data_IF_060784548367
#
_entry.id   IF_060784548367
#
_cell.length_a   1.000
_cell.length_b   1.000
_cell.length_c   1.000
_cell.angle_alpha   90.00
_cell.angle_beta   90.00
_cell.angle_gamma   90.00
#
_symmetry.space_group_name_H-M   'P 1'
#
loop_
_entity.id
_entity.type
_entity.pdbx_description
1 polymer ?
#
# COMPACT_ATOMS: atom_id res chain seq x y z
N UNK A 1 11.48 -39.91 10.92
CA UNK A 1 12.42 -39.14 11.36
C UNK A 1 11.63 -37.76 12.00
N UNK A 2 12.20 -38.10 13.37
CA UNK A 2 11.49 -36.85 14.45
C UNK A 2 11.15 -35.36 13.93
N UNK A 3 9.67 -35.12 13.11
CA UNK A 3 10.26 -33.72 12.47
C UNK A 3 10.38 -32.65 13.89
N UNK A 4 11.73 -32.00 14.34
CA UNK A 4 11.57 -31.53 15.44
C UNK A 4 11.95 -29.96 15.07
N UNK A 5 12.70 -29.35 13.68
CA UNK A 5 12.99 -28.12 13.45
C UNK A 5 12.45 -28.12 11.97
N UNK A 6 11.85 -26.50 12.30
CA UNK A 6 11.01 -25.56 10.63
C UNK A 6 12.01 -26.17 9.27
N UNK A 7 11.06 -26.92 8.73
CA UNK A 7 12.03 -27.38 7.13
C UNK A 7 10.73 -26.74 6.03
N UNK A 8 11.11 -26.74 4.83
CA UNK A 8 10.66 -26.98 3.49
C UNK A 8 10.20 -28.05 3.55
N UNK A 9 10.22 -29.04 3.73
CA UNK A 9 10.23 -30.67 2.89
C UNK A 9 9.02 -30.66 3.80
N UNK A 10 8.44 -30.44 5.45
CA UNK A 10 7.39 -30.90 6.18
C UNK A 10 6.10 -29.35 6.27
N UNK A 11 6.86 -28.18 6.40
CA UNK A 11 6.45 -27.02 7.02
C UNK A 11 5.26 -25.98 6.02
N UNK A 12 6.06 -26.33 4.44
CA UNK A 12 5.86 -25.29 3.43
C UNK A 12 4.51 -24.78 3.37
N UNK A 13 3.46 -25.44 3.29
CA UNK A 13 2.14 -24.80 4.08
C UNK A 13 1.89 -23.87 5.38
N UNK A 14 2.55 -24.48 6.18
CA UNK A 14 2.32 -23.70 7.34
C UNK A 14 3.03 -22.35 6.80
N UNK A 15 3.90 -22.08 6.72
CA UNK A 15 5.20 -20.76 6.20
C UNK A 15 4.03 -19.78 5.35
N UNK A 16 3.99 -20.61 3.80
CA UNK A 16 2.86 -20.12 2.92
C UNK A 16 1.98 -19.49 3.61
N UNK A 17 1.12 -20.09 4.35
CA UNK A 17 -0.17 -19.69 5.27
C UNK A 17 0.07 -18.63 6.31
N UNK A 18 1.40 -18.49 6.87
CA UNK A 18 1.62 -17.77 7.57
C UNK A 18 2.05 -16.45 7.07
N UNK A 19 2.88 -16.57 5.89
CA UNK A 19 3.29 -15.02 5.07
C UNK A 19 1.93 -14.82 3.74
N UNK A 20 0.90 -15.39 3.80
CA UNK A 20 0.12 -14.76 3.44
C UNK A 20 -1.10 -14.28 4.39
N UNK A 21 -0.82 -13.99 5.82
CA UNK A 21 -1.47 -13.09 6.54
C UNK A 21 -0.92 -12.26 6.92
N UNK A 22 -1.12 -10.71 5.94
CA UNK A 22 0.12 -9.70 5.82
C UNK A 22 0.37 -9.25 6.85
N UNK A 23 -0.08 -9.14 8.38
CA UNK A 23 0.26 -8.45 9.72
C UNK A 23 1.33 -9.49 10.02
N UNK A 24 1.16 -10.97 10.03
CA UNK A 24 2.23 -11.34 10.26
C UNK A 24 3.39 -12.01 9.25
N UNK A 25 3.25 -11.80 8.00
CA UNK A 25 3.88 -11.74 6.71
C UNK A 25 5.23 -10.11 7.53
N UNK A 26 4.86 -9.15 7.30
CA UNK A 26 5.65 -7.85 7.40
C UNK A 26 6.40 -8.08 8.83
N UNK A 27 5.64 -8.37 9.91
CA UNK A 27 6.62 -9.09 11.26
C UNK A 27 7.76 -9.62 10.79
N UNK A 28 7.40 -10.84 9.95
CA UNK A 28 8.62 -11.96 9.42
C UNK A 28 9.62 -11.10 8.59
N UNK A 29 9.09 -10.39 7.32
CA UNK A 29 10.51 -9.75 6.58
C UNK A 29 10.68 -8.57 6.89
N UNK A 30 10.43 -7.99 7.78
CA UNK A 30 11.34 -7.08 8.20
C UNK A 30 12.20 -7.50 9.06
N UNK A 31 11.94 -8.42 10.10
CA UNK A 31 13.22 -8.77 11.13
C UNK A 31 13.63 -9.61 10.30
N UNK A 32 13.59 -10.22 9.27
CA UNK A 32 14.35 -10.35 8.32
C UNK A 32 15.68 -9.58 7.25
N UNK A 33 14.70 -8.58 6.64
CA UNK A 33 15.69 -7.54 6.18
C UNK A 33 16.47 -6.79 6.85
N UNK A 34 15.65 -6.43 8.16
CA UNK A 34 16.90 -5.99 9.13
C UNK A 34 18.39 -6.36 9.25
N UNK A 35 17.77 -7.92 9.56
CA UNK A 35 19.06 -9.06 9.94
C UNK A 35 20.08 -8.81 8.45
N UNK A 36 19.31 -9.38 7.52
CA UNK A 36 20.15 -9.67 6.01
C UNK A 36 20.82 -8.33 5.20
N UNK A 37 19.54 -7.56 5.20
CA UNK A 37 19.87 -6.23 4.40
C UNK A 37 20.80 -5.13 4.97
N UNK A 38 20.19 -5.18 6.29
CA UNK A 38 20.61 -3.53 7.09
C UNK A 38 22.26 -3.99 8.15
N UNK A 39 21.85 -5.18 8.52
CA UNK A 39 23.15 -5.74 9.04
C UNK A 39 24.33 -6.59 8.71
N UNK A 40 23.47 -7.23 7.26
CA UNK A 40 24.22 -8.34 6.45
C UNK A 40 24.92 -9.13 7.17
N UNK A 41 26.52 -9.35 7.56
CA UNK A 41 27.55 -9.93 8.53
C UNK A 41 27.40 -8.90 10.04
N UNK A 42 27.02 -10.25 11.16
CA UNK A 42 27.31 -9.41 12.40
C UNK A 42 28.63 -9.62 12.65
N UNK A 43 29.92 -10.30 12.11
CA UNK A 43 31.16 -10.52 12.22
C UNK A 43 31.48 -8.96 11.83
N UNK A 44 31.11 -8.35 10.85
CA UNK A 44 31.85 -6.81 10.80
C UNK A 44 31.41 -6.13 11.68
N UNK A 45 32.73 -6.18 12.54
CA UNK A 45 32.92 -4.79 13.92
C UNK A 45 32.57 -3.48 13.46
N UNK A 46 33.28 -3.16 11.98
CA UNK A 46 33.32 -1.62 11.41
C UNK A 46 31.72 -1.23 11.49
N UNK A 47 31.21 -2.05 10.61
CA UNK A 47 29.59 -1.84 10.92
C UNK A 47 28.80 -1.42 11.91
N UNK A 48 28.85 -2.69 12.76
CA UNK A 48 28.12 -2.27 14.44
C UNK A 48 29.05 -1.33 14.65
N UNK A 49 30.26 -1.08 14.76
CA UNK A 49 30.67 0.52 15.34
C UNK A 49 30.19 1.63 15.26
N UNK A 50 29.99 1.69 13.55
CA UNK A 50 29.40 2.88 12.97
C UNK A 50 27.87 2.90 13.43
N UNK A 51 27.05 1.74 13.31
CA UNK A 51 25.71 2.24 13.94
C UNK A 51 25.68 2.69 15.21
N UNK A 52 26.62 1.70 16.30
CA UNK A 52 26.58 1.85 17.85
C UNK A 52 26.94 3.77 17.81
N UNK A 53 28.00 3.88 17.11
CA UNK A 53 28.83 5.18 17.26
C UNK A 53 27.43 6.67 17.06
N UNK A 54 26.61 6.03 15.84
CA UNK A 54 25.22 6.97 15.73
C UNK A 54 24.38 7.12 16.97
N UNK A 55 23.99 5.88 17.82
CA UNK A 55 23.00 5.80 18.81
C UNK A 55 23.55 6.66 20.17
N UNK A 56 25.27 6.39 20.40
CA UNK A 56 25.41 7.39 21.55
C UNK A 56 25.53 8.96 21.37
N UNK A 57 24.98 9.60 20.19
CA UNK A 57 24.97 10.53 20.07
C UNK A 57 23.81 11.71 20.71
N UNK A 58 23.47 12.44 21.31
CA UNK A 58 22.68 13.26 21.96
C UNK A 58 21.61 14.02 20.97
N UNK A 59 21.92 14.54 20.04
CA UNK A 59 21.40 14.73 19.06
C UNK A 59 22.56 13.86 17.55
N UNK A 60 21.80 13.43 16.48
CA UNK A 60 22.17 13.03 15.17
C UNK A 60 21.84 13.58 14.25
N UNK A 61 22.94 14.16 13.93
CA UNK A 61 22.68 15.33 12.72
C UNK A 61 23.11 14.40 11.12
N UNK A 62 22.24 15.11 10.22
CA UNK A 62 22.64 14.68 8.57
C UNK A 62 23.98 14.27 8.34
N UNK A 63 25.26 15.36 8.91
CA UNK A 63 26.59 15.19 8.83
C UNK A 63 27.30 14.05 9.79
N UNK A 64 26.57 13.61 10.37
CA UNK A 64 26.75 12.50 11.69
C UNK A 64 26.60 11.36 11.03
N UNK A 65 25.54 10.90 10.43
CA UNK A 65 25.47 9.77 9.37
C UNK A 65 26.41 9.59 8.48
N UNK A 66 26.43 10.48 7.73
CA UNK A 66 27.26 10.44 6.22
C UNK A 66 28.79 10.24 6.79
N UNK A 67 29.20 10.31 7.75
CA UNK A 67 30.71 10.49 8.31
C UNK A 67 30.45 8.76 9.21
N UNK A 68 29.77 8.03 9.17
CA UNK A 68 29.21 6.91 9.95
C UNK A 68 28.87 6.15 9.24
N UNK A 69 28.01 6.19 8.77
CA UNK A 69 27.00 5.27 7.77
C UNK A 69 27.48 5.27 6.27
N UNK A 70 27.45 4.26 5.21
CA UNK A 70 27.31 4.51 3.90
C UNK A 70 26.19 4.49 3.26
N UNK A 71 26.50 5.07 2.03
CA UNK A 71 25.28 4.94 1.53
C UNK A 71 24.31 4.48 1.30
N UNK A 72 24.08 3.22 1.44
CA UNK A 72 23.89 1.65 1.57
C UNK A 72 22.45 1.33 2.46
N UNK A 73 23.36 1.36 3.47
CA UNK A 73 23.01 1.78 4.52
C UNK A 73 21.99 2.53 5.07
N UNK A 74 22.35 3.69 4.78
CA UNK A 74 20.91 5.09 4.75
C UNK A 74 20.10 4.85 3.92
N UNK A 75 20.15 4.31 2.72
CA UNK A 75 19.34 3.93 1.71
C UNK A 75 18.14 3.13 2.74
N UNK A 76 18.81 1.76 3.46
CA UNK A 76 18.00 0.66 3.46
C UNK A 76 17.10 1.28 5.13
N UNK A 77 18.01 2.05 6.00
CA UNK A 77 17.69 2.64 6.81
C UNK A 77 16.28 3.63 6.88
N UNK A 78 16.23 4.48 5.70
CA UNK A 78 15.54 5.39 5.35
C UNK A 78 13.74 4.63 4.86
N UNK A 79 14.52 3.26 4.37
CA UNK A 79 13.39 2.46 3.72
C UNK A 79 12.81 1.51 4.59
N UNK A 80 13.36 1.42 5.52
CA UNK A 80 13.03 0.31 6.34
C UNK A 80 11.88 1.21 7.28
N UNK A 81 12.22 2.90 7.82
CA UNK A 81 11.68 3.41 8.51
C UNK A 81 12.58 3.77 9.75
N UNK A 82 13.55 3.23 9.73
CA UNK A 82 14.71 3.41 10.99
C UNK A 82 14.70 5.08 11.51
N UNK A 83 14.85 5.92 10.26
CA UNK A 83 14.61 7.06 10.04
C UNK A 83 13.27 7.39 10.35
N UNK A 84 12.92 8.82 11.12
CA UNK A 84 11.58 8.64 11.77
C UNK A 84 11.23 9.76 10.46
N UNK A 85 11.96 10.93 10.69
CA UNK A 85 11.57 12.10 10.25
C UNK A 85 12.05 12.30 8.63
N UNK A 86 12.22 11.70 7.89
CA UNK A 86 13.07 11.54 6.14
C UNK A 86 12.16 10.17 6.10
N UNK A 87 11.44 10.62 4.69
CA UNK A 87 10.79 10.04 3.74
C UNK A 87 11.26 9.06 2.84
N UNK A 88 12.35 9.27 2.34
CA UNK A 88 13.23 8.79 0.92
C UNK A 88 14.57 9.66 0.77
N UNK A 89 15.34 8.47 0.08
CA UNK A 89 16.65 8.90 0.18
C UNK A 89 17.11 10.58 -0.64
N UNK A 90 16.29 10.51 -1.44
CA UNK A 90 16.25 12.13 -2.37
C UNK A 90 15.68 13.00 -1.19
N UNK A 91 15.04 13.03 -0.47
CA UNK A 91 14.51 13.65 1.06
C UNK A 91 15.58 14.42 1.65
N UNK A 92 16.49 13.14 2.35
CA UNK A 92 17.75 13.11 2.77
C UNK A 92 18.94 13.98 2.06
N UNK A 93 19.27 13.54 0.77
CA UNK A 93 20.01 14.35 0.07
C UNK A 93 19.83 15.89 0.02
N UNK A 94 18.87 16.20 0.18
CA UNK A 94 18.21 17.85 -0.15
C UNK A 94 18.31 18.49 1.29
N UNK A 95 18.65 17.84 2.10
CA UNK A 95 18.35 18.49 4.14
C UNK A 95 19.93 18.81 3.76
N UNK A 96 20.24 19.95 4.83
CA UNK A 96 21.59 20.11 5.18
C UNK A 96 22.11 19.31 5.83
N UNK A 97 23.60 19.66 6.44
CA UNK A 97 24.42 18.89 6.99
C UNK A 97 24.11 18.98 8.86
N UNK A 98 23.79 19.69 9.21
CA UNK A 98 22.88 20.31 10.70
C UNK A 98 21.45 20.00 10.65
N UNK A 99 20.87 19.07 9.52
CA UNK A 99 19.16 18.96 9.75
C UNK A 99 19.64 17.69 10.63
N UNK A 100 18.84 18.04 11.85
CA UNK A 100 18.47 16.75 12.72
C UNK A 100 17.77 15.79 12.09
N UNK A 101 18.42 14.73 12.67
CA UNK A 101 17.80 13.33 12.34
C UNK A 101 17.13 12.61 13.28
N UNK A 102 15.98 12.00 13.57
CA UNK A 102 15.28 11.40 13.94
C UNK A 102 15.22 9.61 13.97
N UNK A 103 15.56 8.99 15.09
CA UNK A 103 15.43 7.98 15.57
C UNK A 103 15.03 6.92 16.53
N UNK A 104 14.32 5.97 16.46
CA UNK A 104 13.36 5.45 17.49
C UNK A 104 13.85 6.29 18.96
N UNK A 105 12.55 5.86 19.97
CA UNK A 105 13.04 5.95 21.51
C UNK A 105 14.11 5.02 22.17
N UNK A 106 13.42 3.76 21.40
CA UNK A 106 14.03 2.53 21.67
C UNK A 106 14.71 2.19 19.95
N UNK A 107 15.61 1.46 19.94
CA UNK A 107 16.25 1.08 18.63
C UNK A 107 16.62 -0.24 18.53
N UNK A 108 16.93 -0.99 17.30
CA UNK A 108 17.69 -1.94 17.51
C UNK A 108 18.76 -2.13 17.69
N UNK A 109 18.94 -3.35 18.78
CA UNK A 109 20.38 -4.01 19.61
C UNK A 109 21.05 -4.77 19.61
N UNK A 110 22.19 -4.78 18.80
CA UNK A 110 22.99 -6.11 18.63
C UNK A 110 23.79 -6.41 19.90
N UNK A 111 23.53 -7.46 20.03
CA UNK A 111 24.44 -8.22 21.33
C UNK A 111 24.92 -9.81 20.75
N UNK A 112 26.21 -9.81 20.65
CA UNK A 112 27.17 -10.94 20.12
C UNK A 112 26.46 -10.94 18.68
N UNK A 113 25.68 -12.47 17.84
CA UNK A 113 25.34 -12.49 16.69
C UNK A 113 23.64 -12.36 17.47
N UNK A 114 23.36 -11.62 17.79
CA UNK A 114 21.66 -11.83 18.06
C UNK A 114 21.49 -10.09 17.77
N UNK A 115 20.44 -9.81 16.83
CA UNK A 115 19.61 -8.55 16.88
C UNK A 115 17.96 -8.92 17.13
N UNK A 116 18.15 -7.63 18.26
CA UNK A 116 16.83 -7.72 18.66
C UNK A 116 16.33 -6.37 18.52
N UNK A 117 14.99 -6.48 18.14
CA UNK A 117 13.70 -5.03 17.57
C UNK A 117 12.81 -5.06 18.37
N UNK A 118 12.94 -3.86 19.01
CA UNK A 118 11.80 -3.24 19.90
C UNK A 118 9.90 -3.24 19.26
N UNK A 119 9.33 -3.81 19.74
CA UNK A 119 8.05 -4.18 19.04
C UNK A 119 6.94 -2.95 18.70
N UNK A 120 7.60 -1.72 19.46
CA UNK A 120 7.23 -0.25 18.94
C UNK A 120 8.14 0.21 17.63
N UNK A 121 8.97 -0.38 17.79
CA UNK A 121 10.01 0.42 16.48
C UNK A 121 9.70 -0.29 15.17
N UNK A 122 9.40 -1.49 15.50
CA UNK A 122 9.15 -2.62 14.61
C UNK A 122 7.88 -2.36 13.78
N UNK A 123 6.79 -1.54 14.54
CA UNK A 123 5.52 -1.51 14.22
C UNK A 123 5.62 -0.18 13.61
N UNK A 124 6.17 0.89 14.00
CA UNK A 124 6.78 2.01 13.36
C UNK A 124 7.56 1.84 11.90
N UNK A 125 8.69 1.03 11.93
CA UNK A 125 8.58 0.57 10.46
C UNK A 125 7.91 0.04 9.88
N UNK A 126 7.53 -0.61 10.29
CA UNK A 126 5.91 -1.76 9.11
C UNK A 126 4.91 -0.44 8.65
N UNK A 127 4.50 0.28 9.46
CA UNK A 127 3.00 1.35 9.78
C UNK A 127 3.48 2.50 8.65
N UNK A 128 4.83 2.64 8.65
CA UNK A 128 5.27 3.77 7.81
C UNK A 128 5.03 3.31 6.48
N UNK A 129 5.25 2.46 6.49
CA UNK A 129 4.71 2.03 4.33
C UNK A 129 3.47 1.13 4.61
N UNK A 130 3.10 0.27 5.41
CA UNK A 130 1.54 -0.72 5.22
C UNK A 130 0.57 0.09 6.44
N UNK A 131 0.23 1.14 5.97
CA UNK A 131 -1.13 1.80 6.58
C UNK A 131 -2.36 0.71 7.03
N UNK A 132 -2.47 0.18 6.74
CA UNK A 132 -3.13 -1.10 6.87
C UNK A 132 -3.21 -1.93 8.05
N UNK A 133 -1.50 -2.04 8.97
CA UNK A 133 -1.59 -2.86 9.67
C UNK A 133 -1.78 -1.59 11.11
N UNK A 134 -2.82 -2.22 11.60
CA UNK A 134 -2.90 -1.44 12.91
C UNK A 134 -2.63 -2.64 13.94
N UNK A 135 -2.40 -1.73 15.19
CA UNK A 135 -1.69 -2.04 16.21
C UNK A 135 -1.75 -3.37 17.04
N UNK A 136 -3.51 -3.23 17.23
CA UNK A 136 -4.00 -4.63 17.67
C UNK A 136 -3.72 -5.67 16.79
N UNK A 137 -3.82 -6.08 15.53
CA UNK A 137 -3.72 -7.08 14.76
C UNK A 137 -2.04 -7.29 14.94
N UNK A 138 -1.58 -6.09 14.60
CA UNK A 138 0.13 -6.73 14.50
C UNK A 138 0.48 -7.32 16.63
N UNK A 139 -0.38 -7.26 17.44
CA UNK A 139 0.26 -7.73 18.57
C UNK A 139 -0.16 -9.03 19.01
N UNK A 140 -1.47 -9.14 18.05
CA UNK A 140 -1.93 -10.86 17.84
C UNK A 140 -0.92 -11.45 16.87
N UNK A 141 -0.54 -11.01 15.87
CA UNK A 141 0.33 -11.29 15.21
C UNK A 141 1.70 -11.60 15.86
N UNK A 142 2.36 -10.70 16.36
CA UNK A 142 3.44 -11.27 17.56
C UNK A 142 2.77 -12.33 18.12
N UNK A 143 2.21 -12.33 19.16
CA UNK A 143 2.05 -13.85 19.99
C UNK A 143 1.82 -14.57 18.90
N UNK A 144 0.94 -14.86 17.86
CA UNK A 144 0.75 -15.88 17.01
C UNK A 144 2.14 -16.63 16.53
N UNK A 145 2.80 -15.61 16.46
CA UNK A 145 4.43 -15.84 15.57
C UNK A 145 5.17 -17.07 16.14
N UNK A 146 5.10 -16.84 17.32
CA UNK A 146 5.92 -17.13 19.00
C UNK A 146 5.12 -18.36 19.34
N UNK A 147 4.61 -19.42 18.33
CA UNK A 147 3.78 -20.49 18.70
C UNK A 147 3.22 -20.98 17.56
N UNK A 148 3.73 -21.11 16.62
CA UNK A 148 3.35 -21.89 15.27
C UNK A 148 3.49 -23.17 15.57
N UNK A 149 2.14 -23.90 15.33
CA UNK A 149 1.80 -25.45 16.05
C UNK A 149 2.03 -26.06 14.23
N UNK A 150 2.72 -26.90 14.06
CA UNK A 150 3.22 -27.34 13.05
C UNK A 150 2.04 -28.62 13.11
N UNK A 151 1.65 -28.80 11.88
CA UNK A 151 0.54 -30.29 11.99
C UNK A 151 0.77 -31.45 11.40
N UNK A 152 2.42 -31.68 10.69
CA UNK A 152 2.51 -32.41 10.44
C UNK A 152 3.32 -33.43 11.68
N UNK A 153 3.55 -33.02 12.53
CA UNK A 153 4.39 -33.33 14.13
C UNK A 153 3.99 -32.97 15.19
N UNK A 154 3.05 -31.99 15.53
CA UNK A 154 2.33 -31.06 16.06
C UNK A 154 3.40 -30.51 16.87
N UNK A 155 4.87 -30.35 17.01
CA UNK A 155 5.81 -29.02 17.43
C UNK A 155 5.79 -27.97 17.25
N UNK A 156 5.98 -27.64 18.41
CA UNK A 156 6.07 -25.69 18.36
C UNK A 156 7.28 -25.45 17.40
N UNK A 157 6.81 -24.54 16.26
CA UNK A 157 8.13 -23.91 15.63
C UNK A 157 7.95 -22.22 15.80
N UNK A 158 9.03 -21.56 16.56
CA UNK A 158 8.67 -19.97 16.71
C UNK A 158 9.30 -19.50 15.88
N UNK A 159 8.28 -18.43 14.65
CA UNK A 159 8.76 -18.06 13.67
C UNK A 159 9.80 -16.91 14.07
N UNK A 160 9.63 -16.22 15.43
CA UNK A 160 9.80 -15.24 15.82
C UNK A 160 10.22 -15.91 17.13
N UNK A 161 11.49 -14.87 17.77
CA UNK A 161 11.46 -15.38 19.48
C UNK A 161 11.46 -13.56 20.14
N UNK A 162 10.85 -13.81 21.59
CA UNK A 162 10.95 -12.55 22.21
C UNK A 162 12.00 -12.73 23.51
N UNK A 163 13.02 -11.74 23.26
CA UNK A 163 14.12 -11.28 23.80
C UNK A 163 13.91 -9.99 25.19
N UNK A 164 13.92 -10.33 26.56
CA UNK A 164 13.90 -9.61 27.18
C UNK A 164 12.31 -9.09 27.22
N UNK A 165 11.78 -7.85 27.64
CA UNK A 165 10.10 -7.60 28.07
C UNK A 165 9.51 -7.34 26.57
N UNK A 166 10.25 -6.78 25.31
CA UNK A 166 9.33 -6.33 24.31
C UNK A 166 10.57 -6.30 23.21
N UNK A 167 11.20 -7.01 23.07
CA UNK A 167 12.09 -6.99 21.80
C UNK A 167 11.78 -8.32 21.10
N UNK A 168 12.19 -8.38 20.07
CA UNK A 168 12.06 -9.48 18.75
C UNK A 168 12.47 -9.73 18.38
N UNK A 169 13.14 -11.12 17.82
CA UNK A 169 13.84 -11.65 16.57
C UNK A 169 13.83 -12.70 15.75
N UNK A 170 13.83 -12.44 14.26
CA UNK A 170 13.49 -13.79 13.46
C UNK A 170 14.23 -14.88 13.92
N UNK A 171 13.74 -15.97 14.06
CA UNK A 171 14.16 -17.46 14.47
C UNK A 171 15.33 -18.25 13.10
N UNK A 172 16.07 -18.52 13.69
CA UNK A 172 17.21 -18.91 12.21
C UNK A 172 16.91 -19.84 11.44
N UNK A 173 16.02 -21.01 12.13
CA UNK A 173 15.42 -21.76 10.71
C UNK A 173 14.64 -21.08 10.27
N UNK A 174 14.03 -20.29 10.08
CA UNK A 174 13.03 -19.34 9.24
C UNK A 174 14.08 -18.53 8.27
N UNK A 175 14.61 -17.66 9.18
CA UNK A 175 15.56 -16.88 8.59
C UNK A 175 16.33 -17.75 7.18
N UNK A 176 17.05 -18.72 7.39
CA UNK A 176 17.65 -19.52 6.56
C UNK A 176 17.09 -20.33 5.67
N UNK A 177 15.37 -20.41 6.01
CA UNK A 177 14.51 -20.90 4.84
C UNK A 177 14.39 -19.83 4.12
N UNK A 178 13.91 -18.41 4.67
CA UNK A 178 13.86 -17.50 3.40
C UNK A 178 15.01 -16.82 2.83
N UNK A 179 16.26 -17.16 3.51
CA UNK A 179 17.42 -16.79 2.68
C UNK A 179 17.24 -17.69 1.43
N UNK A 180 16.96 -18.69 1.10
CA UNK A 180 16.83 -19.61 0.03
C UNK A 180 15.76 -19.00 -0.95
N UNK A 181 15.12 -18.06 -1.06
CA UNK A 181 14.28 -17.62 -1.87
C UNK A 181 14.55 -16.44 -2.33
N UNK A 182 15.61 -15.62 -2.14
CA UNK A 182 16.33 -14.39 -2.49
C UNK A 182 16.27 -13.16 -1.78
N UNK A 183 15.75 -11.81 -2.75
CA UNK A 183 16.04 -11.01 -2.03
C UNK A 183 14.51 -10.42 -1.74
N UNK A 184 14.20 -10.46 -0.26
CA UNK A 184 13.22 -10.08 0.26
C UNK A 184 12.95 -8.42 0.30
N UNK A 185 13.94 -7.91 0.38
CA UNK A 185 13.87 -6.57 0.80
C UNK A 185 14.05 -5.86 -0.47
N UNK A 186 14.02 -6.43 -1.65
CA UNK A 186 13.14 -6.10 -2.88
C UNK A 186 11.67 -6.58 -3.05
N UNK A 187 11.67 -7.11 -2.83
CA UNK A 187 9.79 -7.57 -2.65
C UNK A 187 8.81 -6.72 -1.84
N UNK A 188 9.17 -6.41 -0.34
CA UNK A 188 8.50 -5.44 0.61
C UNK A 188 8.76 -4.05 -0.85
N UNK A 189 9.54 -3.64 -0.90
CA UNK A 189 9.88 -2.39 -1.85
C UNK A 189 8.91 -2.61 -2.59
N UNK A 190 8.82 -3.73 -3.68
CA UNK A 190 7.52 -3.77 -5.07
C UNK A 190 6.18 -3.86 -4.03
N UNK A 191 5.84 -4.03 -3.43
CA UNK A 191 4.64 -4.13 -2.47
C UNK A 191 4.43 -3.27 -2.02
N UNK A 192 5.42 -2.53 -0.87
CA UNK A 192 4.92 -0.81 -0.70
C UNK A 192 4.54 -0.07 -2.29
N UNK A 193 5.31 -0.14 -2.98
CA UNK A 193 4.97 0.90 -4.34
C UNK A 193 3.75 0.61 -4.94
N UNK A 194 2.84 -0.42 -5.08
CA UNK A 194 1.53 -1.28 -5.14
C UNK A 194 0.34 -0.44 -4.58
N UNK A 195 0.97 -0.76 -3.24
CA UNK A 195 -0.12 -0.39 -1.85
C UNK A 195 0.10 1.34 -2.03
N UNK A 196 1.40 2.21 -2.12
CA UNK A 196 1.41 3.29 -1.90
C UNK A 196 0.40 4.15 -3.43
N UNK A 197 0.24 3.29 -4.50
CA UNK A 197 0.20 3.76 -6.19
C UNK A 197 -1.94 3.23 -5.25
N UNK A 198 -1.96 2.33 -4.60
CA UNK A 198 -3.24 2.28 -4.62
C UNK A 198 -3.77 3.03 -3.70
N UNK A 199 -3.34 3.71 -2.47
CA UNK A 199 -4.01 4.85 -1.80
C UNK A 199 -4.20 5.75 -2.45
N UNK A 200 -2.91 6.32 -3.21
CA UNK A 200 -3.76 7.17 -3.76
C UNK A 200 -4.61 7.33 -5.09
N UNK A 201 -4.81 6.52 -5.64
CA UNK A 201 -5.88 6.06 -6.47
C UNK A 201 -7.15 6.53 -5.63
N UNK A 202 -7.19 5.70 -4.61
CA UNK A 202 -8.75 5.54 -3.85
C UNK A 202 -8.90 7.35 -3.23
N UNK A 203 -7.74 7.80 -3.03
CA UNK A 203 -8.09 8.94 -2.57
C UNK A 203 -8.48 9.82 -3.92
N UNK A 204 -8.33 9.71 -5.10
CA UNK A 204 -8.77 10.46 -6.14
C UNK A 204 -10.27 9.98 -6.58
N UNK A 205 -10.65 8.37 -6.12
CA UNK A 205 -11.72 8.04 -6.22
C UNK A 205 -12.55 8.41 -5.47
N UNK A 206 -12.55 8.59 -4.74
CA UNK A 206 -12.93 9.32 -3.49
C UNK A 206 -13.72 10.76 -3.86
N UNK A 207 -12.60 11.28 -4.20
CA UNK A 207 -12.92 12.90 -4.82
C UNK A 207 -14.00 12.76 -5.75
N UNK A 208 -14.06 11.66 -6.72
CA UNK A 208 -14.90 11.67 -7.65
C UNK A 208 -15.92 11.32 -7.59
N UNK A 209 -16.41 10.92 -6.34
CA UNK A 209 -17.55 9.98 -5.75
C UNK A 209 -18.35 11.24 -5.04
N UNK A 210 -17.67 11.49 -4.46
CA UNK A 210 -18.43 12.99 -3.64
C UNK A 210 -18.59 14.05 -4.55
N UNK A 211 -18.24 14.42 -5.81
CA UNK A 211 -18.36 15.74 -6.80
C UNK A 211 -19.79 15.01 -7.44
N UNK A 212 -19.82 13.66 -7.52
CA UNK A 212 -21.09 12.86 -8.21
C UNK A 212 -22.27 13.07 -7.30
N UNK A 213 -22.16 13.08 -5.78
CA UNK A 213 -22.86 12.85 -5.11
C UNK A 213 -23.25 14.35 -4.74
N UNK A 214 -23.08 15.39 -5.62
CA UNK A 214 -23.19 16.62 -5.46
C UNK A 214 -24.58 16.63 -6.35
N UNK A 215 -24.54 16.06 -7.42
CA UNK A 215 -25.59 16.14 -8.44
C UNK A 215 -26.89 15.28 -7.37
N UNK A 216 -26.76 14.01 -7.03
CA UNK A 216 -27.44 12.93 -6.79
C UNK A 216 -26.14 11.93 -5.86
N UNK A 217 -27.10 11.74 -4.35
CA UNK A 217 -26.51 10.40 -4.26
C UNK A 217 -27.10 9.32 -4.59
N UNK A 218 -28.10 9.49 -5.33
CA UNK A 218 -28.75 7.97 -5.93
C UNK A 218 -28.05 7.30 -7.63
N UNK A 219 -27.15 8.33 -7.94
CA UNK A 219 -25.82 7.98 -8.29
C UNK A 219 -24.56 7.15 -8.11
N UNK A 220 -24.30 6.99 -6.72
CA UNK A 220 -23.71 6.51 -6.40
C UNK A 220 -23.37 5.18 -5.99
N UNK A 221 -24.78 4.64 -5.29
CA UNK A 221 -25.01 3.68 -5.46
C UNK A 221 -24.87 2.34 -6.15
N UNK A 222 -24.30 0.97 -5.48
CA UNK A 222 -24.20 0.10 -6.54
C UNK A 222 -24.85 0.05 -7.80
N UNK A 223 -26.40 -0.37 -7.59
CA UNK A 223 -27.00 -0.54 -8.92
C UNK A 223 -27.04 0.22 -9.86
N UNK A 224 -27.10 2.12 -9.87
CA UNK A 224 -27.03 3.17 -10.71
C UNK A 224 -25.28 3.07 -11.00
N UNK A 225 -24.74 2.96 -10.78
CA UNK A 225 -22.91 2.68 -11.06
C UNK A 225 -23.14 1.40 -12.06
N UNK A 226 -23.23 0.02 -11.59
CA UNK A 226 -23.38 -0.58 -12.63
C UNK A 226 -24.05 -0.52 -13.83
N UNK A 227 -25.23 0.02 -13.57
CA UNK A 227 -26.18 0.36 -14.74
C UNK A 227 -25.32 1.99 -15.54
N UNK A 228 -25.03 2.61 -15.35
CA UNK A 228 -24.16 3.33 -15.50
C UNK A 228 -22.95 3.14 -16.18
N UNK A 229 -22.05 2.35 -15.97
CA UNK A 229 -21.35 1.59 -16.64
C UNK A 229 -21.57 0.67 -17.68
N UNK A 230 -23.08 0.16 -18.09
CA UNK A 230 -23.83 -0.68 -18.66
C UNK A 230 -23.91 0.29 -19.99
N UNK A 231 -24.50 1.33 -20.01
CA UNK A 231 -24.90 2.76 -20.60
C UNK A 231 -23.57 2.39 -21.31
N UNK A 232 -22.31 3.58 -20.66
CA UNK A 232 -21.28 3.81 -21.23
C UNK A 232 -20.81 2.62 -22.25
N UNK A 233 -20.47 1.52 -21.77
CA UNK A 233 -20.13 0.19 -22.84
C UNK A 233 -20.95 0.30 -23.82
N UNK A 234 -22.39 0.14 -23.75
CA UNK A 234 -23.47 0.39 -24.47
C UNK A 234 -23.85 1.55 -25.61
N UNK A 235 -22.97 2.45 -25.58
CA UNK A 235 -22.73 4.05 -26.29
C UNK A 235 -24.48 4.31 -25.66
N UNK A 236 -24.72 4.63 -24.93
CA UNK A 236 -26.35 4.62 -24.96
C UNK A 236 -26.05 6.09 -24.25
N UNK A 237 -27.07 6.55 -23.81
CA UNK A 237 -27.37 7.82 -22.94
C UNK A 237 -27.64 7.19 -21.75
N UNK A 238 -26.45 7.82 -20.83
CA UNK A 238 -26.62 7.30 -19.66
C UNK A 238 -27.79 7.42 -18.40
N UNK A 239 -28.30 8.98 -18.41
CA UNK A 239 -29.26 9.22 -17.65
C UNK A 239 -30.64 8.75 -18.51
N UNK A 240 -30.94 8.44 -19.43
CA UNK A 240 -31.97 7.93 -20.20
C UNK A 240 -32.10 6.70 -19.93
N UNK A 241 -30.78 5.91 -20.05
CA UNK A 241 -30.71 3.97 -19.74
C UNK A 241 -31.15 4.08 -18.32
N UNK A 242 -30.70 4.93 -17.27
CA UNK A 242 -31.04 4.72 -15.83
C UNK A 242 -32.24 4.64 -15.55
N UNK A 243 -33.08 6.14 -16.00
CA UNK A 243 -35.05 6.24 -15.78
C UNK A 243 -34.96 4.59 -16.78
N UNK A 244 -34.71 4.46 -18.07
CA UNK A 244 -35.60 3.03 -18.18
C UNK A 244 -35.39 1.70 -17.78
N UNK A 245 -34.39 1.85 -16.75
CA UNK A 245 -34.04 0.42 -15.68
C UNK A 245 -34.48 0.79 -14.15
N UNK A 246 -35.41 1.85 -14.11
CA UNK A 246 -36.41 2.28 -13.03
C UNK A 246 -35.10 2.83 -11.85
N UNK A 247 -33.79 3.10 -12.16
CA UNK A 247 -33.01 4.16 -10.70
C UNK A 247 -34.08 5.17 -11.01
N UNK A 248 -34.19 5.39 -8.99
CA UNK A 248 -34.74 6.25 -8.78
C UNK A 248 -33.45 7.84 -8.97
N UNK A 249 -33.98 8.40 -9.09
CA UNK A 249 -33.13 9.83 -9.32
C UNK A 249 -34.18 11.12 -9.25
N UNK A 250 -33.27 12.19 -8.50
CA UNK A 250 -34.39 13.15 -8.65
C UNK A 250 -34.69 13.86 -9.47
N UNK A 251 -35.69 14.95 -8.83
CA UNK A 251 -36.94 15.19 -10.06
C UNK A 251 -35.86 15.77 -11.24
N UNK A 252 -35.22 16.72 -10.45
CA UNK A 252 -33.93 17.51 -11.75
C UNK A 252 -33.87 16.80 -13.31
N UNK A 253 -33.62 14.91 -13.02
CA UNK A 253 -33.50 14.27 -14.42
C UNK A 253 -34.55 14.45 -15.11
N UNK A 254 -35.79 14.84 -14.91
CA UNK A 254 -36.86 15.01 -15.52
C UNK A 254 -36.60 15.96 -16.67
N UNK A 255 -36.02 15.44 -18.19
CA UNK A 255 -35.52 16.53 -19.11
C UNK A 255 -36.85 16.59 -19.81
N UNK A 256 -38.05 16.24 -20.08
CA UNK A 256 -39.30 16.06 -20.92
C UNK A 256 -39.55 17.42 -21.25
N UNK A 257 -39.44 18.25 -20.24
CA UNK A 257 -39.98 19.93 -20.56
C UNK A 257 -38.53 21.35 -20.52
N UNK A 258 -37.30 20.58 -20.19
CA UNK A 258 -36.09 21.31 -20.48
C UNK A 258 -35.70 21.59 -22.21
N UNK A 259 -35.86 22.62 -21.92
CA UNK A 259 -34.69 23.08 -23.13
C UNK A 259 -32.87 23.02 -23.13
N UNK A 260 -33.03 21.80 -24.03
CA UNK A 260 -31.69 21.07 -23.94
C UNK A 260 -30.74 22.31 -24.52
N UNK A 261 -31.37 23.36 -25.27
CA UNK A 261 -30.32 24.37 -25.88
C UNK A 261 -29.55 25.06 -24.91
N UNK A 262 -30.36 25.54 -23.68
CA UNK A 262 -29.86 26.42 -22.85
C UNK A 262 -28.78 25.79 -21.91
N UNK A 263 -27.74 26.73 -22.01
CA UNK A 263 -26.12 27.16 -21.93
C UNK A 263 -25.90 26.16 -20.43
N UNK A 264 -27.22 26.51 -19.30
CA UNK A 264 -26.74 25.88 -18.06
C UNK A 264 -26.96 24.35 -18.29
N UNK A 265 -28.26 23.97 -18.73
CA UNK A 265 -28.11 22.55 -19.25
C UNK A 265 -27.12 21.92 -19.34
N UNK A 266 -26.58 22.36 -21.30
CA UNK A 266 -25.65 21.90 -21.13
C UNK A 266 -24.43 21.42 -20.43
N UNK A 267 -24.24 22.99 -19.77
CA UNK A 267 -22.88 22.55 -18.73
C UNK A 267 -23.00 21.93 -17.79
N UNK A 268 -24.05 21.79 -17.05
CA UNK A 268 -24.62 21.17 -16.26
C UNK A 268 -24.40 18.97 -16.67
N UNK A 269 -25.24 18.70 -17.54
CA UNK A 269 -25.33 17.61 -18.29
C UNK A 269 -23.82 17.17 -18.72
N UNK A 270 -23.12 18.63 -19.69
CA UNK A 270 -21.92 17.24 -19.96
C UNK A 270 -21.14 17.89 -18.69
N UNK A 271 -21.13 18.26 -17.79
CA UNK A 271 -19.84 17.75 -16.26
C UNK A 271 -20.44 16.43 -15.78
N UNK A 272 -21.65 16.33 -15.34
CA UNK A 272 -22.48 15.38 -15.05
C UNK A 272 -21.81 14.00 -15.80
N UNK A 273 -21.76 13.76 -17.49
CA UNK A 273 -21.32 12.85 -18.14
C UNK A 273 -19.84 12.75 -17.77
N UNK A 274 -19.53 13.39 -18.09
CA UNK A 274 -17.59 13.22 -17.40
C UNK A 274 -17.16 13.12 -16.63
N UNK A 275 -18.00 13.16 -15.47
CA UNK A 275 -17.65 12.88 -13.89
C UNK A 275 -18.16 11.24 -14.21
N UNK A 276 -19.33 10.42 -14.62
CA UNK A 276 -19.48 9.55 -14.98
C UNK A 276 -18.67 8.78 -15.38
N UNK A 277 -18.20 8.98 -16.58
CA UNK A 277 -17.20 8.55 -17.56
C UNK A 277 -15.71 8.18 -16.71
N UNK A 278 -15.43 9.10 -16.16
CA UNK A 278 -14.00 9.38 -15.29
C UNK A 278 -14.65 8.55 -14.33
N UNK A 279 -15.45 7.72 -13.98
CA UNK A 279 -15.97 6.89 -12.86
C UNK A 279 -16.19 5.57 -13.23
N UNK A 280 -16.40 5.37 -14.51
CA UNK A 280 -16.27 3.80 -15.03
C UNK A 280 -14.76 4.06 -15.71
N UNK A 281 -13.92 4.52 -16.16
CA UNK A 281 -12.67 4.50 -16.41
C UNK A 281 -11.44 4.38 -15.10
N UNK A 282 -11.99 4.97 -13.84
CA UNK A 282 -11.35 4.38 -12.11
C UNK A 282 -11.81 3.25 -12.02
N UNK A 283 -12.82 2.66 -12.47
CA UNK A 283 -13.59 1.01 -11.57
C UNK A 283 -12.38 0.25 -13.15
N UNK A 284 -12.35 0.22 -14.16
CA UNK A 284 -11.28 -0.03 -15.06
C UNK A 284 -9.71 -0.23 -14.52
N UNK A 285 -9.73 0.68 -14.12
CA UNK A 285 -7.95 1.32 -13.06
C UNK A 285 -8.09 0.43 -11.83
N UNK A 286 -9.25 0.08 -11.35
CA UNK A 286 -9.18 -0.71 -9.82
C UNK A 286 -8.95 -2.26 -9.95
N UNK A 287 -9.62 -2.25 -11.23
CA UNK A 287 -9.67 -3.97 -11.57
C UNK A 287 -8.20 -4.38 -11.86
N UNK A 288 -7.54 -3.41 -12.85
CA UNK A 288 -5.83 -3.59 -12.91
C UNK A 288 -5.18 -3.85 -11.84
N UNK A 289 -5.17 -2.55 -10.95
CA UNK A 289 -4.62 -2.48 -9.37
C UNK A 289 -4.72 -4.18 -8.91
N UNK A 290 -5.57 -4.45 -8.93
CA UNK A 290 -6.05 -6.20 -8.08
C UNK A 290 -5.55 -6.95 -8.75
N UNK A 291 -5.14 -6.80 -10.34
CA UNK A 291 -4.40 -7.77 -10.93
C UNK A 291 -3.17 -7.58 -10.86
N UNK A 292 -2.82 -6.62 -10.71
CA UNK A 292 -1.30 -6.36 -10.25
C UNK A 292 -1.32 -7.26 -8.95
N UNK A 293 -2.05 -6.90 -8.26
CA UNK A 293 -2.02 -7.30 -6.02
C UNK A 293 -1.90 -8.73 -6.53
N UNK A 294 -2.65 -9.66 -7.58
CA UNK A 294 -2.85 -11.00 -7.48
C UNK A 294 -1.68 -11.55 -7.79
N UNK A 295 -0.34 -10.86 -7.81
CA UNK A 295 0.61 -11.62 -8.17
C UNK A 295 1.43 -12.22 -6.65
N UNK A 296 0.68 -11.54 -5.05
CA UNK A 296 1.21 -11.86 -4.30
C UNK A 296 -0.11 -11.55 -3.33
N UNK A 297 -1.26 -11.71 -2.95
CA UNK A 297 -2.29 -11.76 -2.29
C UNK A 297 -3.62 -11.76 -3.00
N UNK A 298 -4.22 -12.09 -2.01
CA UNK A 298 -6.21 -12.14 -2.34
C UNK A 298 -6.04 -13.72 -2.33
N UNK A 299 -7.37 -13.97 -2.89
CA UNK A 299 -7.66 -16.00 -2.81
C UNK A 299 -7.06 -15.66 -3.92
N UNK A 300 -7.65 -14.63 -4.86
CA UNK A 300 -6.77 -15.28 -6.76
C UNK A 300 -5.72 -15.31 -7.05
N UNK A 301 -4.47 -15.04 -5.95
CA UNK A 301 -3.27 -15.15 -6.03
C UNK A 301 -2.74 -16.28 -7.41
N UNK A 302 -1.47 -15.39 -7.68
CA UNK A 302 -1.23 -16.03 -8.97
C UNK A 302 0.34 -17.14 -8.09
N UNK A 303 1.01 -16.29 -7.64
CA UNK A 303 1.60 -17.18 -6.68
C UNK A 303 1.52 -17.29 -5.17
N UNK A 304 2.08 -18.40 -4.25
CA UNK A 304 2.20 -18.10 -2.83
C UNK A 304 3.48 -17.25 -2.42
N UNK A 305 3.18 -16.83 -1.70
CA UNK A 305 4.27 -15.57 -1.08
C UNK A 305 5.73 -16.05 -1.12
N UNK A 306 6.47 -17.05 -1.26
CA UNK A 306 7.79 -18.00 -0.99
C UNK A 306 8.00 -17.49 -2.69
N UNK A 307 6.97 -18.09 -3.77
CA UNK A 307 7.60 -17.84 -4.70
C UNK A 307 7.48 -16.53 -5.62
N UNK A 308 6.44 -15.98 -4.93
CA UNK A 308 6.45 -14.21 -5.33
C UNK A 308 8.23 -13.48 -4.78
N UNK A 309 8.51 -13.87 -3.63
CA UNK A 309 9.87 -13.33 -3.62
C UNK A 309 10.80 -13.96 -4.60
N UNK A 310 11.09 -15.38 -4.53
CA UNK A 310 11.56 -15.85 -5.89
C UNK A 310 11.44 -15.38 -7.11
N UNK A 311 10.41 -15.61 -7.61
CA UNK A 311 9.99 -14.92 -8.95
C UNK A 311 10.55 -13.11 -9.10
N UNK A 312 10.86 -12.49 -7.57
CA UNK A 312 11.02 -11.00 -7.64
C UNK A 312 12.60 -10.95 -7.96
N UNK A 313 13.08 -12.26 -7.33
CA UNK A 313 14.69 -12.55 -6.61
C UNK A 313 15.37 -12.16 -7.82
N UNK A 314 14.64 -14.03 -8.57
CA UNK A 314 15.86 -14.43 -10.16
C UNK A 314 15.14 -13.95 -11.42
N UNK A 315 14.26 -13.49 -11.12
CA UNK A 315 13.20 -13.48 -12.35
C UNK A 315 12.86 -11.43 -12.43
N UNK A 316 14.08 -11.03 -11.96
CA UNK A 316 13.40 -9.42 -11.87
C UNK A 316 13.23 -8.85 -13.36
N UNK A 317 14.02 -8.44 -14.12
CA UNK A 317 13.13 -8.38 -15.60
C UNK A 317 12.20 -9.13 -16.40
N UNK A 318 11.40 -10.12 -15.17
CA UNK A 318 9.97 -10.27 -15.73
C UNK A 318 9.11 -9.62 -15.88
N UNK A 319 8.71 -9.97 -14.01
CA UNK A 319 7.79 -9.46 -12.78
C UNK A 319 8.02 -8.31 -12.62
N UNK A 320 9.11 -7.93 -12.11
CA UNK A 320 9.18 -6.85 -11.23
C UNK A 320 9.17 -5.66 -12.91
N UNK A 321 9.69 -5.33 -13.78
CA UNK A 321 9.43 -4.42 -15.06
C UNK A 321 8.11 -4.64 -15.53
N UNK A 322 7.41 -5.81 -15.35
CA UNK A 322 6.32 -5.93 -15.61
C UNK A 322 4.71 -5.23 -14.83
N UNK A 323 5.11 -5.24 -13.32
CA UNK A 323 4.41 -4.51 -12.63
C UNK A 323 4.96 -2.93 -12.69
N UNK A 324 5.65 -2.50 -12.49
CA UNK A 324 6.43 -1.59 -13.42
C UNK A 324 5.67 -0.63 -14.39
N UNK A 325 5.69 -1.16 -15.06
CA UNK A 325 4.98 -0.81 -16.87
C UNK A 325 3.67 -0.78 -16.53
N UNK A 326 2.91 -1.66 -16.04
CA UNK A 326 1.59 -1.60 -15.45
C UNK A 326 1.53 -0.52 -14.48
N UNK A 327 1.96 -0.33 -13.80
CA UNK A 327 1.71 0.79 -12.41
C UNK A 327 2.24 2.26 -13.22
N UNK A 328 3.63 2.71 -14.21
CA UNK A 328 3.30 3.67 -15.12
C UNK A 328 2.33 3.94 -15.79
N UNK A 329 1.58 3.11 -17.00
CA UNK A 329 0.61 2.87 -17.50
C UNK A 329 -0.97 3.39 -16.62
N UNK A 330 -1.24 2.71 -15.64
CA UNK A 330 -2.01 3.71 -14.77
C UNK A 330 -1.98 4.78 -14.32
N UNK A 331 -0.76 5.04 -13.94
CA UNK A 331 -0.19 6.47 -13.59
C UNK A 331 -0.79 7.42 -14.54
N UNK A 332 -0.75 6.73 -15.89
CA UNK A 332 -0.46 8.42 -16.44
C UNK A 332 -2.18 8.60 -16.63
N UNK A 333 -3.18 7.31 -16.77
CA UNK A 333 -4.59 7.44 -16.69
C UNK A 333 -5.07 8.52 -15.86
N UNK A 334 -4.19 7.97 -14.96
CA UNK A 334 -4.81 8.75 -13.63
C UNK A 334 -4.81 10.13 -13.29
N UNK A 335 -3.36 10.39 -13.84
CA UNK A 335 -2.63 11.93 -14.41
C UNK A 335 -3.62 12.73 -14.91
N UNK A 336 -4.57 11.96 -15.71
CA UNK A 336 -4.99 12.89 -16.98
C UNK A 336 -6.65 13.06 -16.31
N UNK A 337 -7.10 11.95 -15.65
CA UNK A 337 -8.50 12.38 -14.81
C UNK A 337 -8.38 13.26 -13.34
N UNK A 338 -7.05 12.88 -12.97
CA UNK A 338 -6.59 14.29 -11.96
C UNK A 338 -6.79 15.14 -12.06
N UNK A 339 -6.30 15.65 -13.31
CA UNK A 339 -5.84 17.06 -13.60
C UNK A 339 -7.42 17.76 -13.91
N UNK A 340 -7.89 17.27 -14.51
CA UNK A 340 -9.11 17.46 -14.80
C UNK A 340 -10.01 17.88 -13.77
N UNK A 341 -10.40 16.71 -12.22
CA UNK A 341 -10.60 16.70 -11.27
C UNK A 341 -10.34 17.70 -10.31
N UNK A 342 -9.07 17.85 -10.18
CA UNK A 342 -8.40 18.66 -9.19
C UNK A 342 -8.95 19.92 -9.62
N UNK A 343 -8.74 20.87 -10.86
CA UNK A 343 -9.93 21.94 -11.28
C UNK A 343 -11.48 22.08 -10.56
N UNK A 344 -11.88 20.74 -10.06
CA UNK A 344 -13.16 21.06 -9.70
C UNK A 344 -13.96 21.49 -8.36
N UNK A 345 -14.03 22.63 -7.37
CA UNK A 345 -14.36 22.46 -6.60
C UNK A 345 -15.78 22.25 -6.51
N UNK A 346 -15.95 21.37 -4.85
CA UNK A 346 -17.32 21.04 -4.24
C UNK A 346 -18.38 22.51 -4.54
N UNK A 347 -17.37 23.78 -4.22
CA UNK A 347 -18.60 25.01 -4.35
C UNK A 347 -19.09 25.05 -6.05
N UNK A 348 -18.23 24.95 -6.86
CA UNK A 348 -18.38 25.20 -8.23
C UNK A 348 -19.84 24.35 -8.60
N UNK A 349 -19.69 22.84 -8.19
CA UNK A 349 -20.29 21.74 -8.75
C UNK A 349 -21.88 22.09 -7.77
N UNK A 350 -21.59 22.53 -6.61
CA UNK A 350 -22.90 22.74 -6.48
C UNK A 350 -23.95 24.25 -6.36
N UNK A 351 -22.92 25.09 -6.94
CA UNK A 351 -23.59 26.26 -7.43
C UNK A 351 -24.15 26.02 -8.59
N UNK A 352 -23.56 24.88 -9.79
CA UNK A 352 -23.69 24.86 -10.95
C UNK A 352 -24.80 23.63 -10.40
N UNK A 353 -25.26 22.83 -10.25
CA UNK A 353 -26.50 21.98 -9.47
C UNK A 353 -27.40 22.95 -8.74
N UNK A 354 -27.51 23.79 -8.35
CA UNK A 354 -28.40 25.12 -7.80
C UNK A 354 -28.78 25.38 -8.22
N UNK A 355 -28.04 26.51 -9.45
CA UNK A 355 -28.42 27.20 -10.92
C UNK A 355 -29.06 26.51 -11.94
N UNK A 356 -29.25 25.04 -11.87
CA UNK A 356 -29.80 24.08 -12.88
C UNK A 356 -31.51 23.58 -12.37
N UNK A 357 -31.11 23.65 -11.11
CA UNK A 357 -32.43 23.23 -10.29
C UNK A 357 -33.33 24.82 -9.83
N UNK A 358 -32.81 25.96 -10.57
CA UNK A 358 -33.95 27.07 -10.54
C UNK A 358 -34.00 27.58 -11.51
N UNK A 359 -33.13 27.08 -12.50
CA UNK A 359 -33.50 26.95 -13.93
C UNK A 359 -34.68 26.18 -14.02
N UNK A 360 -34.76 24.82 -13.75
CA UNK A 360 -36.03 23.74 -13.71
C UNK A 360 -37.50 24.87 -13.30
N UNK A 361 -36.86 25.25 -12.16
CA UNK A 361 -38.61 25.97 -11.32
C UNK A 361 -38.95 26.95 -12.57
N UNK A 362 -38.15 28.24 -13.02
CA UNK A 362 -38.58 29.07 -14.08
C UNK A 362 -38.95 28.42 -15.03
N UNK A 363 -39.03 26.91 -15.21
CA UNK A 363 -39.75 26.57 -16.86
C UNK A 363 -41.11 25.80 -16.49
N UNK A 364 -41.29 25.51 -14.90
CA UNK A 364 -42.16 25.09 -14.82
C UNK A 364 -43.24 25.80 -14.48
#
# INVERSE_FOLDING_TARGET
MEHKNLSLEYDRDLINRILDDADMRYIILFLYTIRNDLFRDLTDEDLIDAYNRVLILDEIFKGNLLSFWDEEFIEIAIDLGLIKNIRTKREFDQKEQDFIVKLGEETITIEGDTISVPADTLYLMITKKFKSVNRRNYNLALTRLKSVRCEASGVIHPFIYQIGENDYTISDDLYYILDQFGNIYQTIKIENTVEGFADRFIEIYDKLVELIELYDTGLTNKKATEKANKAIEQGKDIIQFLKDENISLSDKFKFDKVDKSESIFKDWHSRLIQLLNFRYKMNNIETQIKEIKQYYSGKDKKFNYLEFIEMVSFNEEGIVDKIRNDLITLREQIIDINDIISKLTKKQIKLLNLDFERFLIEQE
#
